data_IF_775375340204
#
_entry.id   IF_775375340204
#
_cell.length_a   1.000
_cell.length_b   1.000
_cell.length_c   1.000
_cell.angle_alpha   90.00
_cell.angle_beta   90.00
_cell.angle_gamma   90.00
#
_symmetry.space_group_name_H-M   'P 1'
#
loop_
_entity.id
_entity.type
_entity.pdbx_description
1 polymer ?
#
# COMPACT_ATOMS: atom_id res chain seq x y z
N UNK A 1 -0.46 -2.07 -23.56
CA UNK A 1 -0.95 -1.55 -22.45
C UNK A 1 -2.20 -0.25 -23.08
N UNK A 2 -3.32 -0.42 -21.60
CA UNK A 2 -4.33 0.27 -21.74
C UNK A 2 -4.43 1.80 -21.28
N UNK A 3 -4.68 2.64 -22.40
CA UNK A 3 -4.40 3.94 -21.22
C UNK A 3 -5.02 4.04 -19.93
N UNK A 4 -6.03 3.38 -19.68
CA UNK A 4 -6.27 3.59 -17.78
C UNK A 4 -5.27 2.76 -16.94
N UNK A 5 -4.52 1.94 -17.22
CA UNK A 5 -3.48 1.49 -16.48
C UNK A 5 -2.01 2.43 -16.86
N UNK A 6 -2.00 2.91 -17.95
CA UNK A 6 -0.70 3.87 -17.84
C UNK A 6 -1.03 5.34 -16.95
N UNK A 7 -2.11 5.48 -17.37
CA UNK A 7 -2.57 6.39 -16.35
C UNK A 7 -2.56 6.21 -14.45
N UNK A 8 -2.69 5.28 -13.90
CA UNK A 8 -2.84 4.42 -12.72
C UNK A 8 -1.64 4.88 -12.61
N UNK A 9 -0.43 3.82 -13.06
CA UNK A 9 0.80 3.54 -13.03
C UNK A 9 1.83 5.11 -12.71
N UNK A 10 1.12 6.28 -13.63
CA UNK A 10 1.85 7.48 -13.65
C UNK A 10 1.22 8.54 -12.35
N UNK A 11 0.37 7.70 -11.69
CA UNK A 11 -0.27 8.55 -10.54
C UNK A 11 0.50 8.39 -9.30
N UNK A 12 0.62 6.48 -9.46
CA UNK A 12 1.22 5.93 -8.06
C UNK A 12 2.85 6.63 -8.25
N UNK A 13 3.62 6.06 -9.39
CA UNK A 13 4.76 6.67 -9.40
C UNK A 13 5.29 8.39 -9.44
N UNK A 14 4.08 9.44 -9.47
CA UNK A 14 4.21 10.72 -9.34
C UNK A 14 4.20 11.12 -7.65
N UNK A 15 3.35 10.28 -7.11
CA UNK A 15 2.99 10.61 -5.33
C UNK A 15 4.32 9.77 -4.69
N UNK A 16 4.50 8.38 -5.46
CA UNK A 16 5.92 8.00 -4.29
C UNK A 16 6.96 8.59 -4.86
N UNK A 17 7.52 9.26 -6.00
CA UNK A 17 8.55 10.17 -6.35
C UNK A 17 8.81 11.62 -5.10
N UNK A 18 7.52 11.83 -5.27
CA UNK A 18 6.79 13.40 -4.19
C UNK A 18 7.45 12.54 -3.08
N UNK A 19 6.92 11.55 -2.09
CA UNK A 19 6.83 10.60 -0.99
C UNK A 19 5.95 11.55 -0.27
N UNK A 20 4.55 11.55 -0.83
CA UNK A 20 3.26 11.54 -0.25
C UNK A 20 2.71 10.41 0.16
N UNK A 21 2.13 10.23 1.07
CA UNK A 21 1.24 9.73 1.94
C UNK A 21 0.01 9.79 1.07
N UNK A 22 -0.36 8.68 0.72
CA UNK A 22 -1.39 8.13 -0.68
C UNK A 22 -1.73 6.65 -0.06
N UNK A 23 -3.27 6.59 -0.48
CA UNK A 23 -4.00 5.21 -0.98
C UNK A 23 -4.82 5.41 -2.31
N UNK A 24 -4.23 4.48 -3.18
CA UNK A 24 -4.77 4.34 -4.32
C UNK A 24 -5.64 3.41 -4.42
N UNK A 25 -6.75 3.43 -4.60
CA UNK A 25 -7.45 2.01 -4.59
C UNK A 25 -7.90 1.23 -6.11
N UNK A 26 -7.59 0.18 -5.96
CA UNK A 26 -7.61 -0.61 -7.14
C UNK A 26 -8.80 -1.08 -7.76
N UNK A 27 -9.87 -1.65 -6.13
CA UNK A 27 -11.05 -2.09 -6.83
C UNK A 27 -12.20 -0.68 -5.38
N UNK A 28 -13.09 -0.75 -6.48
CA UNK A 28 -13.85 0.53 -5.70
C UNK A 28 -14.58 0.07 -4.55
N UNK A 29 -14.96 -1.21 -4.17
CA UNK A 29 -15.24 -2.52 -3.24
C UNK A 29 -14.75 -1.82 -1.57
N UNK A 30 -13.14 -1.77 -2.19
CA UNK A 30 -12.40 -1.56 -1.18
C UNK A 30 -12.20 -0.64 -0.42
N UNK A 31 -12.95 0.52 -1.19
CA UNK A 31 -12.93 1.87 -0.23
C UNK A 31 -14.09 1.98 1.01
N UNK A 32 -14.91 0.91 0.89
CA UNK A 32 -16.20 1.01 2.34
C UNK A 32 -14.78 -0.24 3.42
N UNK A 33 -13.70 -1.02 2.88
CA UNK A 33 -13.30 -1.33 3.80
C UNK A 33 -12.60 -1.05 4.79
N UNK A 34 -12.78 -1.41 6.25
CA UNK A 34 -12.08 -0.55 7.15
C UNK A 34 -10.56 -0.50 7.68
N UNK A 35 -10.11 -1.82 7.28
CA UNK A 35 -8.68 -2.12 7.84
C UNK A 35 -7.98 -2.57 6.89
N UNK A 36 -7.07 -1.77 6.63
CA UNK A 36 -5.44 -2.49 5.56
C UNK A 36 -4.28 -3.18 6.03
N UNK A 37 -4.06 -4.06 5.52
CA UNK A 37 -2.96 -5.09 5.62
C UNK A 37 -1.76 -4.54 4.49
N UNK A 38 -0.81 -4.47 5.22
CA UNK A 38 0.03 -4.30 3.79
C UNK A 38 0.66 -6.18 3.62
N UNK A 39 0.87 -6.51 2.74
CA UNK A 39 1.03 -7.78 2.11
C UNK A 39 2.12 -8.04 1.16
N UNK A 40 2.60 -6.81 0.80
CA UNK A 40 3.39 -6.80 -0.38
C UNK A 40 4.16 -5.34 -0.28
N UNK A 41 5.47 -5.60 -0.17
CA UNK A 41 6.93 -4.25 -0.30
C UNK A 41 6.79 -4.23 -1.87
N UNK A 42 7.06 -3.21 -2.49
CA UNK A 42 6.70 -2.32 -3.55
C UNK A 42 8.40 -2.00 -3.32
N UNK A 43 8.37 -0.69 -2.57
CA UNK A 43 9.22 -0.09 -2.40
C UNK A 43 9.68 0.14 -0.87
N UNK A 44 10.60 0.24 0.02
CA UNK A 44 11.37 1.23 0.90
C UNK A 44 12.39 1.50 1.03
N UNK A 45 12.83 3.12 1.30
CA UNK A 45 14.17 3.33 1.44
C UNK A 45 13.70 4.80 1.45
N UNK A 46 15.10 5.19 1.42
CA UNK A 46 15.06 7.57 1.30
C UNK A 46 14.32 7.46 0.02
N UNK A 47 14.93 7.20 -1.11
CA UNK A 47 13.76 7.75 -2.17
C UNK A 47 13.89 6.98 -3.39
N UNK A 48 12.38 7.04 -3.39
CA UNK A 48 11.86 6.26 -4.39
C UNK A 48 12.42 6.48 -6.02
N UNK A 49 12.39 7.74 -6.71
CA UNK A 49 13.01 7.97 -8.01
C UNK A 49 14.44 7.42 -7.89
N UNK A 50 15.34 7.11 -6.91
CA UNK A 50 16.42 5.99 -7.22
C UNK A 50 16.29 4.54 -7.68
N UNK A 51 15.06 3.84 -7.07
CA UNK A 51 14.61 2.50 -7.93
C UNK A 51 14.53 2.62 -9.04
N UNK A 52 15.71 2.26 -9.72
CA UNK A 52 15.43 1.91 -11.50
C UNK A 52 14.17 1.22 -11.95
N UNK A 53 13.64 0.26 -11.02
CA UNK A 53 12.58 -0.66 -11.64
C UNK A 53 11.53 -0.39 -10.94
N UNK A 54 11.18 0.76 -10.26
CA UNK A 54 10.13 1.12 -9.28
C UNK A 54 8.95 1.15 -10.34
N UNK A 55 8.75 1.77 -11.71
CA UNK A 55 7.81 1.20 -12.40
C UNK A 55 7.49 0.13 -12.97
N UNK A 56 8.49 -0.98 -13.17
CA UNK A 56 8.36 -2.52 -12.94
C UNK A 56 7.29 -3.11 -11.72
N UNK A 57 7.87 -3.11 -10.66
CA UNK A 57 7.27 -3.39 -9.80
C UNK A 57 5.99 -2.51 -9.15
N UNK A 58 5.80 -1.10 -9.70
CA UNK A 58 4.50 -1.07 -9.54
C UNK A 58 3.23 -1.82 -10.52
N UNK A 59 4.11 -2.04 -11.98
CA UNK A 59 3.12 -2.51 -12.95
C UNK A 59 2.67 -3.91 -12.72
N UNK A 60 3.20 -4.58 -11.67
CA UNK A 60 3.18 -6.18 -11.23
C UNK A 60 2.25 -6.14 -10.04
N UNK A 61 1.85 -4.89 -9.36
CA UNK A 61 1.08 -4.90 -8.24
C UNK A 61 -0.26 -4.30 -8.89
N UNK A 62 -0.17 -3.49 -9.43
CA UNK A 62 -1.62 -3.22 -10.36
C UNK A 62 -1.98 -4.61 -11.05
N UNK A 63 -1.13 -5.33 -12.07
CA UNK A 63 -1.86 -6.53 -12.48
C UNK A 63 -2.11 -7.52 -11.29
N UNK A 64 -1.55 -7.71 -10.64
CA UNK A 64 -2.45 -8.89 -9.24
C UNK A 64 -3.91 -8.05 -8.81
N UNK A 65 -4.52 -9.37 -9.06
CA UNK A 65 -6.08 -8.73 -8.78
C UNK A 65 -6.14 -9.49 -7.58
N UNK A 66 -5.27 -9.82 -7.06
CA UNK A 66 -5.72 -9.66 -5.52
C UNK A 66 -5.91 -8.66 -4.69
N UNK A 67 -4.98 -7.56 -4.87
CA UNK A 67 -4.40 -6.03 -4.05
C UNK A 67 -5.92 -5.30 -4.14
N UNK A 68 -6.39 -4.66 -3.30
CA UNK A 68 -7.40 -3.62 -2.78
C UNK A 68 -6.71 -2.37 -3.17
N UNK A 69 -5.65 -2.20 -2.79
CA UNK A 69 -4.87 -0.45 -2.80
C UNK A 69 -3.23 -0.77 -3.45
N UNK A 70 -2.79 0.47 -3.62
CA UNK A 70 -1.24 0.89 -3.45
C UNK A 70 -1.18 1.70 -2.32
N UNK A 71 -0.26 1.90 -1.22
CA UNK A 71 -0.42 2.66 -0.21
C UNK A 71 0.87 3.12 -0.28
N UNK A 72 1.76 4.57 -0.27
CA UNK A 72 2.32 5.02 0.34
C UNK A 72 2.65 6.04 1.73
N UNK A 73 3.46 5.53 2.49
CA UNK A 73 3.76 6.26 3.68
C UNK A 73 5.45 6.72 3.70
N UNK A 74 5.37 8.02 4.00
CA UNK A 74 6.73 8.69 4.62
C UNK A 74 7.15 8.66 5.74
N UNK A 75 8.19 7.80 6.49
CA UNK A 75 8.62 8.22 8.09
C UNK A 75 9.53 9.23 7.82
N UNK A 76 8.95 10.21 8.25
CA UNK A 76 9.93 11.30 8.22
C UNK A 76 10.94 11.12 9.02
N UNK A 77 10.84 10.77 10.05
CA UNK A 77 12.04 10.43 11.63
C UNK A 77 12.96 9.83 10.82
N UNK A 78 12.69 8.35 10.17
CA UNK A 78 13.76 7.52 9.71
C UNK A 78 14.43 7.39 8.34
N UNK A 79 13.57 8.97 7.88
CA UNK A 79 13.73 9.15 6.26
C UNK A 79 13.14 8.08 5.51
N UNK A 80 12.59 7.45 5.93
CA UNK A 80 11.99 6.08 4.95
C UNK A 80 10.70 6.36 4.29
N UNK A 81 10.71 5.86 2.96
CA UNK A 81 9.54 5.67 2.38
C UNK A 81 9.29 4.37 1.57
N UNK A 82 7.86 4.19 2.48
CA UNK A 82 7.12 2.95 1.99
C UNK A 82 6.18 2.77 0.79
N UNK A 83 6.26 1.88 0.04
CA UNK A 83 5.27 2.10 -0.90
C UNK A 83 4.90 0.39 -0.80
N UNK A 84 3.57 0.26 -0.50
CA UNK A 84 2.73 -1.18 -0.40
C UNK A 84 1.66 -1.42 -0.73
N UNK A 85 1.57 -2.96 -1.29
CA UNK A 85 0.12 -3.88 -2.16
C UNK A 85 -0.02 -4.18 -0.73
N UNK A 86 -2.02 -3.97 -0.67
CA UNK A 86 -2.37 -3.63 0.37
C UNK A 86 -3.85 -4.53 -0.17
N UNK A 87 -4.69 -5.60 1.17
CA UNK A 87 -5.39 -5.96 1.40
C UNK A 87 -6.54 -5.32 2.35
N UNK A 88 -7.35 -4.82 2.14
CA UNK A 88 -8.52 -4.50 2.71
C UNK A 88 -9.68 -5.30 3.32
N UNK A 89 -10.13 -5.48 4.47
CA UNK A 89 -10.80 -6.12 5.84
C UNK A 89 -11.92 -5.49 6.40
N UNK A 90 -13.24 -5.48 6.64
CA UNK A 90 -14.44 -4.88 7.40
C UNK A 90 -13.93 -5.71 8.48
N UNK A 91 -13.15 -6.96 8.69
CA UNK A 91 -13.11 -7.37 10.04
C UNK A 91 -11.77 -7.42 10.74
N UNK A 92 -11.30 -7.03 11.69
CA UNK A 92 -10.31 -6.77 12.62
C UNK A 92 -9.75 -8.00 13.26
N UNK A 93 -10.54 -9.44 13.43
CA UNK A 93 -9.23 -10.48 13.53
C UNK A 93 -8.68 -10.76 12.20
N UNK A 94 -9.70 -11.12 11.21
CA UNK A 94 -9.00 -11.70 10.07
C UNK A 94 -8.20 -10.48 9.47
N UNK A 95 -8.04 -9.32 9.62
CA UNK A 95 -6.88 -8.20 9.12
C UNK A 95 -5.47 -8.86 10.03
N UNK A 96 -6.05 -9.09 10.88
CA UNK A 96 -4.93 -10.13 12.42
C UNK A 96 -4.18 -11.04 11.72
N UNK A 97 -5.08 -11.43 11.53
CA UNK A 97 -4.27 -13.13 11.15
C UNK A 97 -3.95 -12.87 9.77
N UNK A 98 -4.19 -11.73 8.81
CA UNK A 98 -3.36 -12.00 7.82
C UNK A 98 -2.17 -10.78 7.91
N UNK A 99 -2.26 -10.21 8.75
CA UNK A 99 -1.02 -9.25 8.95
C UNK A 99 0.09 -10.27 9.49
N UNK A 100 -0.49 -11.19 10.61
CA UNK A 100 0.96 -11.92 11.28
C UNK A 100 1.03 -12.77 10.46
N UNK A 101 0.96 -13.26 9.23
CA UNK A 101 1.08 -14.34 8.37
C UNK A 101 2.08 -13.80 7.52
N UNK A 102 1.99 -12.34 7.33
CA UNK A 102 2.88 -11.63 6.63
C UNK A 102 3.77 -11.34 7.59
N UNK A 103 3.83 -11.67 8.26
CA UNK A 103 4.89 -10.89 10.06
C UNK A 103 4.92 -9.19 9.53
N UNK A 104 3.99 -8.94 9.88
CA UNK A 104 3.33 -7.23 10.02
C UNK A 104 3.14 -7.53 11.65
N UNK A 105 4.07 -6.29 11.65
CA UNK A 105 2.97 -6.22 13.24
C UNK A 105 2.24 -5.11 13.84
N UNK A 106 1.52 -4.63 12.66
CA UNK A 106 0.11 -3.83 12.85
C UNK A 106 -0.05 -3.48 11.29
N UNK A 107 -1.56 -2.97 11.51
CA UNK A 107 -2.67 -2.88 10.57
C UNK A 107 -3.24 -1.76 10.85
N UNK A 108 -3.85 -0.85 9.58
CA UNK A 108 -3.86 0.29 9.65
C UNK A 108 -5.50 0.44 9.44
N UNK A 109 -6.14 1.17 10.59
CA UNK A 109 -7.60 1.77 10.98
C UNK A 109 -8.08 2.94 9.76
N UNK A 110 -8.07 2.65 9.06
CA UNK A 110 -8.81 3.89 7.63
C UNK A 110 -10.01 4.57 8.24
N UNK A 111 -10.80 4.13 9.00
CA UNK A 111 -11.69 4.80 9.73
C UNK A 111 -11.97 5.48 10.78
N UNK A 112 -10.80 5.61 11.44
CA UNK A 112 -10.13 6.31 12.64
C UNK A 112 -8.89 6.69 12.67
N UNK A 113 -8.51 6.78 11.25
CA UNK A 113 -6.66 6.61 11.26
C UNK A 113 -5.77 6.47 12.12
N UNK A 114 -5.80 4.83 12.35
CA UNK A 114 -5.05 4.93 13.59
C UNK A 114 -4.44 3.62 13.30
N UNK A 115 -3.05 3.20 13.60
CA UNK A 115 -2.67 1.88 13.57
C UNK A 115 -2.91 1.32 15.00
N UNK A 116 -3.31 0.17 14.57
CA UNK A 116 -3.57 -1.20 15.40
C UNK A 116 -2.35 -1.98 15.32
N UNK A 117 -1.87 -2.63 16.67
CA UNK A 117 -1.39 -3.60 16.74
C UNK A 117 -1.69 -4.87 16.79
N UNK A 118 -0.95 -5.82 16.26
CA UNK A 118 -1.37 -7.30 15.85
C UNK A 118 -1.62 -8.08 17.16
N UNK A 119 -0.70 -7.51 18.00
CA UNK A 119 -0.99 -8.45 19.33
C UNK A 119 -2.01 -8.05 20.64
N UNK A 120 -2.32 -6.52 20.02
CA UNK A 120 -3.14 -5.84 20.92
C UNK A 120 -4.60 -6.08 21.14
#
# INVERSE_FOLDING_TARGET
MRAIQLTMQQAILNKANSRIDFTYYLKESSKRKRYIVSISEIYKGPNPSLQSNLLTEINKALSNANFDSIGGWHNKEANVYCLDANIHFNDIVKAKILAAANLQVAIYDDFENKVIYVND
#
